data_IF_326991752774
#
_entry.id   IF_326991752774
#
_cell.length_a   1.000
_cell.length_b   1.000
_cell.length_c   1.000
_cell.angle_alpha   90.00
_cell.angle_beta   90.00
_cell.angle_gamma   90.00
#
_symmetry.space_group_name_H-M   'P 1'
#
loop_
_entity.id
_entity.type
_entity.pdbx_description
1 polymer ?
#
# COMPACT_ATOMS: atom_id res chain seq x y z
N UNK A 1 -18.68 7.54 -11.68
CA UNK A 1 -18.34 6.28 -10.92
C UNK A 1 -18.45 4.80 -11.91
N UNK A 2 -17.24 4.51 -12.06
CA UNK A 2 -17.72 2.71 -13.33
C UNK A 2 -16.79 2.01 -12.24
N UNK A 3 -16.55 0.97 -12.09
CA UNK A 3 -16.15 -0.03 -11.74
C UNK A 3 -15.77 -1.29 -13.03
N UNK A 4 -14.64 -1.93 -13.08
CA UNK A 4 -14.60 -2.78 -14.31
C UNK A 4 -13.33 -3.72 -14.12
N UNK A 5 -14.00 -4.94 -14.28
CA UNK A 5 -13.23 -6.39 -14.49
C UNK A 5 -12.13 -6.28 -14.87
N UNK A 6 -10.94 -6.46 -14.36
CA UNK A 6 -9.71 -7.00 -15.83
C UNK A 6 -9.81 -8.24 -15.80
N UNK A 7 -10.23 -8.87 -16.76
CA UNK A 7 -10.52 -10.29 -17.24
C UNK A 7 -8.63 -10.64 -17.81
N UNK A 8 -8.83 -12.16 -17.63
CA UNK A 8 -7.52 -12.92 -17.66
C UNK A 8 -6.62 -13.12 -17.11
N UNK A 9 -6.45 -12.63 -15.82
CA UNK A 9 -6.09 -13.05 -14.29
C UNK A 9 -6.63 -14.09 -13.91
N UNK A 10 -6.84 -15.20 -14.85
CA UNK A 10 -6.68 -16.56 -13.69
C UNK A 10 -5.49 -16.99 -13.00
N UNK A 11 -5.52 -16.72 -11.67
CA UNK A 11 -4.09 -17.18 -11.28
C UNK A 11 -4.42 -18.30 -11.19
N UNK A 12 -4.92 -19.41 -11.59
CA UNK A 12 -5.22 -21.13 -11.62
C UNK A 12 -4.64 -21.66 -10.67
N UNK A 13 -3.26 -21.41 -11.00
CA UNK A 13 -2.36 -22.52 -10.10
C UNK A 13 -1.28 -21.81 -9.56
N UNK A 14 -1.61 -19.96 -8.97
CA UNK A 14 -0.65 -19.37 -8.32
C UNK A 14 -1.69 -18.99 -7.14
N UNK A 15 -1.45 -18.96 -5.68
CA UNK A 15 -2.34 -18.32 -5.07
C UNK A 15 -1.11 -16.96 -4.41
N UNK A 16 -2.11 -15.63 -5.17
CA UNK A 16 -1.45 -14.57 -4.82
C UNK A 16 -1.82 -13.78 -3.75
N UNK A 17 -0.95 -14.63 -2.67
CA UNK A 17 -1.03 -13.90 -1.30
C UNK A 17 -0.31 -12.48 -1.11
N UNK A 18 -0.98 -11.25 -1.58
CA UNK A 18 -0.43 -9.79 -1.07
C UNK A 18 -1.04 -9.41 0.20
N UNK A 19 -0.49 -8.86 0.77
CA UNK A 19 -1.15 -7.49 1.87
C UNK A 19 -0.76 -6.48 0.87
N UNK A 20 -0.02 -5.95 0.46
CA UNK A 20 0.73 -4.94 -0.12
C UNK A 20 0.79 -5.19 -1.60
N UNK A 21 0.32 -4.07 -2.63
CA UNK A 21 0.71 -3.88 -4.02
C UNK A 21 0.82 -2.68 -4.08
N UNK A 22 1.18 -2.82 -5.21
CA UNK A 22 2.11 -1.00 -6.12
C UNK A 22 1.59 -1.18 -7.45
N UNK A 23 1.79 0.30 -8.02
CA UNK A 23 1.37 0.32 -9.40
C UNK A 23 2.45 1.37 -9.63
N UNK A 24 2.76 1.45 -10.86
CA UNK A 24 3.71 1.77 -11.60
C UNK A 24 3.86 1.92 -12.89
N UNK A 25 3.45 3.44 -13.92
CA UNK A 25 2.82 3.08 -15.27
C UNK A 25 1.79 2.08 -15.14
N UNK A 26 2.49 1.64 -16.58
CA UNK A 26 1.75 0.53 -16.73
C UNK A 26 2.17 -0.93 -16.60
N UNK A 27 2.00 -0.86 -15.23
CA UNK A 27 2.83 -2.63 -14.54
C UNK A 27 2.03 -2.41 -13.53
N UNK A 28 1.90 -3.61 -12.46
CA UNK A 28 1.51 -3.66 -11.01
C UNK A 28 2.38 -4.80 -10.48
N UNK A 29 3.06 -4.51 -9.49
CA UNK A 29 4.38 -5.36 -8.59
C UNK A 29 3.41 -5.89 -7.38
N UNK A 30 3.88 -6.69 -6.77
CA UNK A 30 2.98 -7.45 -5.82
C UNK A 30 3.66 -8.96 -5.17
N UNK A 31 4.12 -9.16 -4.19
CA UNK A 31 4.28 -10.44 -3.92
C UNK A 31 3.39 -11.91 -3.82
N UNK A 32 3.81 -12.62 -4.28
CA UNK A 32 2.99 -13.73 -4.91
C UNK A 32 3.89 -15.48 -4.50
N UNK A 33 3.02 -16.37 -4.33
CA UNK A 33 3.68 -17.82 -3.87
C UNK A 33 3.52 -18.60 -4.84
N UNK A 34 4.14 -19.43 -5.22
CA UNK A 34 3.91 -20.54 -6.24
C UNK A 34 3.81 -21.75 -5.02
N UNK A 35 2.46 -22.34 -5.79
CA UNK A 35 2.52 -23.42 -4.72
C UNK A 35 2.57 -24.62 -4.63
N UNK A 36 3.89 -24.39 -5.94
CA UNK A 36 4.03 -25.54 -6.77
C UNK A 36 5.36 -25.53 -5.93
N UNK A 37 6.04 -24.55 -5.45
CA UNK A 37 7.35 -24.61 -4.92
C UNK A 37 7.07 -25.02 -3.58
N UNK A 38 8.11 -25.85 -3.37
CA UNK A 38 8.58 -26.95 -2.16
C UNK A 38 8.97 -25.94 -0.99
N UNK A 39 9.57 -25.16 -2.01
CA UNK A 39 10.18 -24.23 -0.86
C UNK A 39 9.32 -22.85 0.15
N UNK A 40 8.40 -22.99 -0.94
CA UNK A 40 7.07 -22.20 0.06
C UNK A 40 7.73 -20.49 -0.04
N UNK A 41 8.75 -20.08 -1.55
CA UNK A 41 9.53 -19.07 -1.33
C UNK A 41 8.22 -17.43 -1.72
N UNK A 42 8.26 -16.81 -1.12
CA UNK A 42 7.28 -15.04 -2.10
C UNK A 42 8.18 -14.67 -2.65
N UNK A 43 7.87 -14.59 -3.96
CA UNK A 43 8.71 -14.03 -5.33
C UNK A 43 7.76 -12.26 -5.29
N UNK A 44 8.70 -11.81 -5.63
CA UNK A 44 8.35 -10.77 -6.15
C UNK A 44 7.84 -10.26 -7.46
N UNK A 45 7.25 -9.99 -7.94
CA UNK A 45 6.31 -10.23 -9.71
C UNK A 45 5.93 -8.71 -10.04
N UNK A 46 5.85 -8.92 -11.51
CA UNK A 46 4.81 -7.57 -11.92
C UNK A 46 4.44 -8.62 -13.34
N UNK A 47 2.97 -8.12 -13.36
CA UNK A 47 2.30 -7.93 -14.74
C UNK A 47 2.16 -6.68 -15.10
N UNK A 48 2.14 -6.42 -16.50
CA UNK A 48 1.78 -5.46 -17.07
C UNK A 48 0.14 -5.38 -17.73
N UNK A 49 -0.33 -4.00 -17.46
CA UNK A 49 -1.83 -3.81 -18.04
C UNK A 49 -2.24 -2.60 -18.55
N UNK A 50 -2.78 -3.16 -19.76
CA UNK A 50 -3.00 -1.98 -20.92
C UNK A 50 -3.98 -2.15 -21.67
N UNK A 51 -4.87 -0.70 -21.56
CA UNK A 51 -6.56 -1.15 -21.93
C UNK A 51 -7.56 -2.15 -21.70
N UNK A 52 -7.37 -2.12 -20.07
CA UNK A 52 -7.75 -3.02 -19.38
C UNK A 52 -7.81 -4.58 -19.27
N UNK A 53 -6.45 -5.25 -20.04
CA UNK A 53 -5.88 -6.72 -20.61
C UNK A 53 -4.73 -6.63 -19.26
N UNK A 54 -4.46 -7.51 -19.15
CA UNK A 54 -3.31 -7.98 -17.84
C UNK A 54 -2.25 -8.96 -18.93
N UNK A 55 -1.19 -8.87 -18.81
CA UNK A 55 -0.75 -9.69 -19.64
C UNK A 55 1.08 -10.02 -19.12
N UNK A 56 1.72 -10.82 -19.39
CA UNK A 56 3.15 -11.49 -18.98
C UNK A 56 3.30 -11.10 -17.42
N UNK A 57 3.37 -12.22 -16.81
CA UNK A 57 3.74 -12.23 -15.23
C UNK A 57 5.43 -12.62 -15.14
N UNK A 58 6.11 -11.06 -14.75
CA UNK A 58 7.25 -11.48 -15.07
C UNK A 58 7.68 -12.23 -13.43
N UNK A 59 8.59 -12.56 -13.56
CA UNK A 59 9.06 -12.64 -12.20
C UNK A 59 10.57 -12.05 -11.78
N UNK A 60 10.72 -10.63 -11.03
CA UNK A 60 11.67 -9.63 -10.45
C UNK A 60 12.72 -10.42 -9.54
N UNK A 61 12.37 -11.17 -8.68
CA UNK A 61 13.20 -11.98 -7.73
C UNK A 61 12.66 -13.48 -6.99
N UNK A 62 13.20 -14.25 -6.31
CA UNK A 62 12.69 -15.13 -5.85
C UNK A 62 13.47 -15.87 -4.68
N UNK A 63 14.38 -14.61 -4.13
CA UNK A 63 14.86 -14.70 -2.75
C UNK A 63 14.77 -14.87 -1.78
N UNK A 64 13.31 -14.20 -1.33
CA UNK A 64 12.76 -14.04 -0.21
C UNK A 64 11.46 -14.57 0.35
N UNK A 65 11.60 -15.90 1.75
CA UNK A 65 10.73 -16.35 2.30
C UNK A 65 9.62 -15.37 2.60
N UNK A 66 10.01 -14.48 3.31
CA UNK A 66 8.70 -13.01 3.91
C UNK A 66 9.12 -12.20 3.56
N UNK A 67 8.05 -11.63 2.80
CA UNK A 67 7.69 -9.99 2.07
C UNK A 67 6.98 -9.39 2.76
N UNK A 68 7.22 -8.09 3.37
CA UNK A 68 6.14 -7.31 3.88
C UNK A 68 5.76 -5.50 3.23
N UNK A 69 6.90 -5.33 3.08
CA UNK A 69 6.51 -3.79 2.66
C UNK A 69 7.07 -3.50 0.81
N UNK A 70 6.72 -3.18 0.00
CA UNK A 70 6.85 -3.07 -1.45
C UNK A 70 6.73 -1.40 -1.61
N UNK A 71 7.34 -0.60 -2.39
CA UNK A 71 7.40 0.53 -2.46
C UNK A 71 8.04 0.85 -4.04
N UNK A 72 7.19 1.21 -5.02
CA UNK A 72 7.72 1.62 -6.39
C UNK A 72 7.75 3.27 -6.02
N UNK A 73 8.92 3.71 -6.69
CA UNK A 73 9.40 4.83 -6.93
C UNK A 73 10.36 5.61 -8.06
N UNK A 74 9.73 6.06 -9.45
CA UNK A 74 10.47 6.59 -10.34
C UNK A 74 11.05 5.32 -11.22
N UNK A 75 10.15 4.39 -11.64
CA UNK A 75 11.09 2.87 -11.95
C UNK A 75 11.38 2.17 -11.04
N UNK A 76 12.33 2.40 -10.38
CA UNK A 76 12.66 1.78 -9.11
C UNK A 76 11.72 1.03 -8.15
N UNK A 77 11.81 -0.40 -7.78
CA UNK A 77 10.96 -0.76 -6.76
C UNK A 77 12.13 -1.56 -5.73
N UNK A 78 11.69 -1.06 -4.70
CA UNK A 78 12.31 -1.41 -3.34
C UNK A 78 11.38 -2.16 -2.61
N UNK A 79 11.65 -3.60 -1.94
CA UNK A 79 11.22 -4.45 -1.44
C UNK A 79 12.06 -4.30 0.25
N UNK A 80 11.32 -4.95 0.91
CA UNK A 80 11.47 -4.95 2.22
C UNK A 80 11.10 -5.68 2.85
N UNK A 81 12.71 -6.65 3.54
CA UNK A 81 12.22 -8.53 3.91
C UNK A 81 13.52 -8.15 5.11
N UNK A 82 12.78 -9.36 5.61
CA UNK A 82 13.97 -9.72 6.91
C UNK A 82 14.71 -10.67 6.07
N UNK A 83 16.30 -10.36 6.87
CA UNK A 83 17.17 -10.85 6.12
C UNK A 83 17.47 -12.20 6.95
N UNK A 84 17.93 -13.28 6.43
CA UNK A 84 18.00 -15.20 6.81
C UNK A 84 18.03 -15.26 5.67
N UNK A 85 18.76 -16.35 5.70
CA UNK A 85 19.23 -17.60 5.04
C UNK A 85 18.08 -18.63 5.23
N UNK A 86 17.43 -18.88 3.53
CA UNK A 86 17.21 -19.74 3.06
C UNK A 86 16.51 -21.75 3.85
N UNK A 87 16.55 -21.11 5.27
CA UNK A 87 16.01 -22.66 5.67
C UNK A 87 15.47 -22.63 6.96
N UNK A 88 14.72 -21.88 7.45
CA UNK A 88 13.93 -21.86 8.65
C UNK A 88 13.20 -20.83 9.10
N UNK A 89 11.98 -20.68 9.42
CA UNK A 89 10.65 -19.82 9.74
C UNK A 89 11.53 -19.68 11.35
N UNK A 90 12.14 -19.64 11.98
CA UNK A 90 12.04 -19.61 13.38
C UNK A 90 12.88 -18.48 13.75
N UNK A 91 13.72 -17.66 13.03
CA UNK A 91 14.59 -16.50 13.43
C UNK A 91 13.81 -15.08 13.48
N UNK A 92 13.08 -15.29 14.56
CA UNK A 92 12.22 -13.40 14.68
C UNK A 92 13.10 -12.28 14.82
N UNK A 93 14.74 -12.72 15.11
CA UNK A 93 15.39 -11.00 15.43
C UNK A 93 16.33 -11.14 14.81
N UNK A 94 16.64 -11.48 13.32
CA UNK A 94 17.32 -10.86 12.30
C UNK A 94 16.91 -9.80 11.66
N UNK A 95 17.70 -8.75 11.63
CA UNK A 95 17.86 -7.72 10.68
C UNK A 95 17.14 -7.35 9.34
N UNK A 96 16.44 -6.42 9.37
CA UNK A 96 15.32 -6.22 8.24
C UNK A 96 16.00 -4.96 7.37
N UNK A 97 15.89 -5.48 6.02
CA UNK A 97 16.53 -4.63 5.45
C UNK A 97 15.55 -4.13 3.71
N UNK A 98 15.76 -3.12 3.64
CA UNK A 98 15.67 -2.82 2.41
C UNK A 98 16.47 -3.27 0.97
N UNK A 99 16.18 -3.54 0.17
CA UNK A 99 16.38 -3.90 -1.41
C UNK A 99 15.75 -3.17 -2.36
N UNK A 100 16.61 -2.48 -3.63
CA UNK A 100 16.08 -2.51 -4.69
C UNK A 100 16.17 -2.87 -6.20
N UNK A 101 15.21 -2.88 -7.03
CA UNK A 101 15.67 -3.76 -8.09
C UNK A 101 16.52 -2.39 -9.46
N UNK A 102 17.58 -2.64 -9.49
CA UNK A 102 18.30 -1.97 -10.53
C UNK A 102 17.80 -2.41 -12.10
N UNK A 103 17.21 -2.92 -11.94
CA UNK A 103 16.58 -4.12 -13.49
C UNK A 103 17.43 -5.27 -13.97
N UNK A 104 17.95 -5.83 -12.87
CA UNK A 104 18.61 -7.28 -13.59
C UNK A 104 18.42 -7.85 -12.16
N UNK A 105 18.94 -7.26 -10.63
CA UNK A 105 18.91 -7.76 -9.79
C UNK A 105 18.47 -6.92 -8.29
N UNK A 106 18.14 -7.75 -7.45
CA UNK A 106 18.13 -6.93 -6.06
C UNK A 106 19.68 -6.91 -5.25
N UNK A 107 19.55 -4.95 -4.81
CA UNK A 107 20.39 -4.64 -4.52
C UNK A 107 20.06 -4.25 -2.60
N UNK A 108 21.07 -4.60 -1.53
CA UNK A 108 20.83 -4.17 -0.46
C UNK A 108 21.28 -2.76 -0.54
N UNK A 109 20.23 -2.33 0.72
CA UNK A 109 20.57 -0.94 1.35
C UNK A 109 20.64 -0.61 2.59
N UNK A 110 21.21 0.28 3.10
CA UNK A 110 21.71 0.65 4.48
C UNK A 110 19.95 1.04 5.15
N UNK A 111 18.75 0.99 4.58
CA UNK A 111 17.87 1.28 5.36
C UNK A 111 16.92 0.54 6.26
N UNK A 112 17.46 0.50 7.67
CA UNK A 112 16.84 -0.05 8.41
C UNK A 112 15.94 0.32 9.42
N UNK A 113 14.62 -0.43 9.46
CA UNK A 113 13.84 -0.37 10.37
C UNK A 113 13.02 0.53 9.54
N UNK A 114 13.56 0.88 8.48
CA UNK A 114 12.57 2.72 8.04
C UNK A 114 11.28 1.71 6.88
N UNK A 115 10.55 2.71 7.21
CA UNK A 115 8.90 2.51 6.24
C UNK A 115 9.23 3.70 5.35
N UNK A 116 9.36 3.34 3.73
CA UNK A 116 9.69 4.36 3.14
C UNK A 116 7.99 4.89 1.91
N UNK A 117 7.57 6.19 2.08
CA UNK A 117 6.56 5.95 1.70
C UNK A 117 6.82 7.63 0.38
N UNK A 118 6.79 6.87 -1.07
CA UNK A 118 6.88 7.97 -1.63
C UNK A 118 5.96 9.20 -2.25
N UNK A 119 6.27 10.12 -2.55
CA UNK A 119 5.62 11.32 -2.60
C UNK A 119 4.69 11.33 -4.26
N UNK A 120 5.42 11.37 -5.45
CA UNK A 120 5.05 11.14 -6.68
C UNK A 120 5.74 10.60 -7.40
N UNK A 121 5.65 9.23 -7.55
CA UNK A 121 6.59 7.98 -7.67
C UNK A 121 7.98 8.80 -7.74
N UNK A 122 8.51 9.58 -7.35
CA UNK A 122 9.41 10.35 -7.33
C UNK A 122 10.39 10.34 -6.18
N UNK A 123 11.63 11.01 -6.62
CA UNK A 123 12.94 10.85 -5.22
C UNK A 123 12.40 11.16 -4.65
N UNK A 124 11.59 12.17 -4.23
CA UNK A 124 11.27 12.55 -2.49
C UNK A 124 10.48 11.53 -1.91
N UNK A 125 10.85 11.62 -0.65
CA UNK A 125 9.92 10.59 0.38
C UNK A 125 9.75 10.75 1.29
N UNK A 126 8.70 10.76 2.24
CA UNK A 126 8.55 10.65 4.04
C UNK A 126 9.23 9.07 4.58
N UNK A 127 9.82 9.29 5.60
CA UNK A 127 10.19 8.12 5.80
C UNK A 127 9.94 8.01 7.31
N UNK A 128 10.12 6.67 8.22
CA UNK A 128 10.22 6.68 9.05
C UNK A 128 11.53 6.54 10.02
N UNK A 129 12.04 7.27 11.11
CA UNK A 129 13.01 6.87 11.68
C UNK A 129 12.85 7.02 12.92
N UNK A 130 12.68 5.81 13.97
CA UNK A 130 12.28 5.66 15.60
C UNK A 130 11.00 6.52 15.73
N UNK A 131 10.51 5.47 14.80
CA UNK A 131 8.81 5.76 14.47
C UNK A 131 8.46 7.22 14.32
N UNK A 132 8.95 7.99 14.03
CA UNK A 132 9.14 9.59 13.83
C UNK A 132 8.38 9.89 12.14
N UNK A 133 8.24 10.65 11.59
CA UNK A 133 8.54 10.81 10.38
C UNK A 133 9.01 12.13 10.06
N UNK A 134 9.40 11.99 8.83
CA UNK A 134 11.02 12.82 8.01
C UNK A 134 10.70 12.84 6.47
N UNK A 135 10.67 14.06 5.94
CA UNK A 135 11.51 14.11 4.67
C UNK A 135 12.21 13.98 4.35
N UNK A 136 12.85 12.98 3.17
CA UNK A 136 14.14 13.00 2.31
C UNK A 136 14.17 13.00 1.12
N UNK A 137 15.09 12.42 0.49
CA UNK A 137 15.73 12.04 -0.66
C UNK A 137 16.01 10.87 -0.96
N UNK A 138 15.05 10.14 -2.21
CA UNK A 138 15.82 8.36 -2.24
C UNK A 138 16.27 8.45 -3.57
N UNK A 139 17.71 7.53 -3.29
CA UNK A 139 17.98 7.48 -4.90
C UNK A 139 18.95 5.93 -4.62
N UNK A 140 18.27 5.22 -5.21
CA UNK A 140 19.33 3.80 -5.69
C UNK A 140 19.98 3.46 -4.25
N UNK A 141 19.16 3.19 -3.04
CA UNK A 141 19.99 2.96 -1.75
C UNK A 141 20.66 4.01 -1.22
N UNK A 142 20.48 5.11 -1.28
CA UNK A 142 20.88 6.18 -0.52
C UNK A 142 19.81 6.44 -0.22
N UNK A 143 19.05 7.05 1.20
CA UNK A 143 18.53 8.24 1.52
C UNK A 143 18.91 9.11 2.12
N UNK A 144 18.99 10.33 1.71
CA UNK A 144 19.57 11.74 2.74
C UNK A 144 17.99 11.98 3.33
N UNK A 145 18.59 12.29 4.32
CA UNK A 145 17.73 12.89 5.15
C UNK A 145 17.19 14.34 5.37
N UNK A 146 16.24 14.92 5.26
CA UNK A 146 16.18 16.28 4.91
C UNK A 146 14.91 16.73 7.07
N UNK A 147 14.13 17.09 6.53
CA UNK A 147 13.23 18.02 7.81
C UNK A 147 12.25 16.85 8.66
N UNK A 148 12.28 17.55 9.91
CA UNK A 148 11.26 16.41 10.69
C UNK A 148 9.79 16.51 10.22
N UNK A 149 9.12 16.07 9.92
CA UNK A 149 7.60 16.14 10.11
C UNK A 149 6.59 15.54 10.90
N UNK A 150 6.62 14.86 11.64
CA UNK A 150 5.96 14.49 13.05
C UNK A 150 6.49 13.62 13.76
N UNK A 151 6.56 13.95 15.11
CA UNK A 151 6.45 13.05 15.80
C UNK A 151 5.35 11.91 16.26
N UNK A 152 5.95 10.75 16.62
CA UNK A 152 5.06 10.01 17.29
C UNK A 152 4.46 10.11 18.37
N UNK A 153 4.93 10.89 19.49
CA UNK A 153 3.97 11.86 20.96
C UNK A 153 2.65 12.60 19.97
N UNK A 154 3.10 13.36 18.82
CA UNK A 154 2.19 14.03 18.15
C UNK A 154 0.95 13.02 17.59
N UNK A 155 1.29 12.07 16.99
CA UNK A 155 0.21 10.87 16.44
C UNK A 155 -0.24 10.49 17.35
N UNK A 156 0.05 9.71 18.71
CA UNK A 156 -0.12 9.17 19.99
C UNK A 156 -1.76 9.99 20.75
N UNK A 157 -1.14 11.33 21.01
CA UNK A 157 -1.90 12.29 21.19
C UNK A 157 -2.99 12.72 20.48
N UNK A 158 -3.12 12.52 19.40
CA UNK A 158 -3.73 12.60 17.96
C UNK A 158 -5.02 11.41 17.97
N UNK A 159 -4.79 10.24 19.13
CA UNK A 159 -5.60 9.18 18.61
C UNK A 159 -5.84 8.26 17.43
N UNK A 160 -5.04 8.53 16.67
CA UNK A 160 -5.12 7.92 15.31
C UNK A 160 -4.35 6.64 15.57
N UNK A 161 -4.95 5.23 15.29
CA UNK A 161 -4.54 3.91 14.84
C UNK A 161 -4.36 3.94 13.56
N UNK A 162 -3.12 3.87 13.28
CA UNK A 162 -2.42 3.91 11.72
C UNK A 162 -2.07 2.38 11.51
N UNK A 163 -2.99 2.82 10.39
CA UNK A 163 -3.29 1.25 9.59
C UNK A 163 -2.73 1.16 8.11
N UNK A 164 -2.49 2.07 7.50
CA UNK A 164 -1.99 2.80 6.11
C UNK A 164 -1.63 3.72 6.21
N UNK A 165 -0.44 4.18 5.41
CA UNK A 165 0.39 5.83 5.10
C UNK A 165 0.46 6.08 3.16
N UNK A 166 0.13 7.02 3.17
CA UNK A 166 0.58 7.34 2.00
C UNK A 166 1.19 8.90 1.74
N UNK A 167 2.36 9.23 0.73
CA UNK A 167 2.27 10.90 0.76
C UNK A 167 2.17 11.36 -0.80
N UNK A 168 1.83 12.13 -0.73
CA UNK A 168 2.13 12.79 -2.23
C UNK A 168 2.08 14.50 -2.30
N UNK A 169 2.26 15.52 -3.35
CA UNK A 169 3.00 16.57 -3.26
C UNK A 169 1.77 17.70 -2.63
N UNK A 170 0.82 17.51 -2.08
CA UNK A 170 -0.06 17.93 -1.71
C UNK A 170 -0.16 17.65 -0.22
N UNK A 171 0.32 16.46 0.76
CA UNK A 171 0.09 16.20 2.13
C UNK A 171 0.79 14.85 2.31
N UNK A 172 0.98 14.56 3.74
CA UNK A 172 1.40 13.00 4.19
C UNK A 172 0.25 13.02 4.48
N UNK A 173 -0.15 11.71 4.50
CA UNK A 173 -1.57 10.82 4.54
C UNK A 173 -1.64 9.37 5.41
N UNK A 174 -1.55 10.06 7.01
CA UNK A 174 -2.04 8.98 8.01
C UNK A 174 -3.40 8.09 7.84
N UNK A 175 -3.67 6.50 7.90
CA UNK A 175 -4.97 6.26 7.48
C UNK A 175 -5.31 5.04 8.11
N UNK A 176 -6.66 5.27 9.08
CA UNK A 176 -6.41 4.51 9.78
C UNK A 176 -7.75 4.60 10.56
N UNK A 177 -8.14 4.09 11.97
CA UNK A 177 -9.38 4.52 12.81
C UNK A 177 -9.17 5.11 14.52
N UNK A 178 -9.87 6.05 14.59
CA UNK A 178 -10.29 6.63 15.80
C UNK A 178 -11.69 5.43 16.59
N UNK A 179 -11.09 5.82 17.66
CA UNK A 179 -12.25 4.83 18.97
C UNK A 179 -12.69 6.31 19.13
N UNK A 180 -14.03 5.87 18.87
CA UNK A 180 -15.24 6.79 19.74
C UNK A 180 -15.04 6.65 21.59
N UNK A 181 -15.96 7.48 22.18
CA UNK A 181 -16.09 7.51 23.60
C UNK A 181 -16.65 6.09 23.89
N UNK A 182 -17.53 5.31 22.93
CA UNK A 182 -17.84 4.26 23.26
C UNK A 182 -17.24 3.00 22.66
N UNK A 183 -15.74 3.20 21.97
CA UNK A 183 -15.13 2.17 21.80
C UNK A 183 -15.70 1.56 20.41
N UNK A 184 -16.13 2.40 19.62
CA UNK A 184 -16.44 2.45 18.35
C UNK A 184 -15.19 2.92 17.39
N UNK A 185 -14.97 2.13 16.13
CA UNK A 185 -14.22 2.02 15.37
C UNK A 185 -14.69 3.52 14.52
N UNK A 186 -14.03 4.29 14.21
CA UNK A 186 -14.15 5.20 12.88
C UNK A 186 -12.89 5.37 12.23
N UNK A 187 -13.25 4.99 10.31
CA UNK A 187 -12.38 5.00 9.65
C UNK A 187 -12.02 6.57 9.26
N UNK A 188 -10.71 7.16 9.36
CA UNK A 188 -10.21 8.23 9.41
C UNK A 188 -9.19 8.53 8.72
N UNK A 189 -8.90 9.48 7.86
CA UNK A 189 -7.65 9.90 6.79
C UNK A 189 -7.45 10.95 7.43
N UNK A 190 -5.98 11.33 8.00
CA UNK A 190 -5.39 12.83 8.57
C UNK A 190 -4.27 12.73 6.84
N UNK A 191 -4.45 14.40 6.71
CA UNK A 191 -3.61 14.81 5.86
C UNK A 191 -2.62 15.54 6.88
N UNK A 192 -1.47 15.69 6.29
CA UNK A 192 -0.40 16.46 7.20
C UNK A 192 0.33 17.40 6.12
N UNK A 193 0.73 18.36 6.24
CA UNK A 193 1.62 19.57 5.33
C UNK A 193 2.71 18.46 5.76
N UNK A 194 3.66 18.65 3.86
CA UNK A 194 4.99 18.56 4.18
C UNK A 194 6.41 19.46 4.15
N UNK A 195 5.45 20.60 4.54
CA UNK A 195 6.14 21.85 4.64
C UNK A 195 6.55 21.54 6.13
N UNK A 196 5.24 21.50 7.39
CA UNK A 196 5.55 22.00 8.73
C UNK A 196 5.02 20.68 9.67
N UNK A 197 4.23 19.93 8.95
CA UNK A 197 4.07 18.85 9.86
C UNK A 197 2.39 19.38 10.11
N UNK A 198 1.63 20.28 10.06
CA UNK A 198 0.44 20.51 10.40
C UNK A 198 -0.74 19.78 10.04
N UNK A 199 -1.40 19.39 10.56
CA UNK A 199 -2.78 19.09 10.24
C UNK A 199 -3.77 19.99 9.41
N UNK A 200 -3.65 19.77 8.10
CA UNK A 200 -4.42 20.40 7.08
C UNK A 200 -5.89 19.95 7.10
N UNK A 201 -6.24 18.56 6.83
CA UNK A 201 -8.12 18.14 7.48
C UNK A 201 -8.09 16.82 7.67
N UNK A 202 -8.62 16.38 7.86
CA UNK A 202 -9.32 14.63 8.55
C UNK A 202 -10.70 14.33 7.40
N UNK A 203 -10.67 13.30 6.79
CA UNK A 203 -11.82 12.55 6.46
C UNK A 203 -12.05 11.30 7.73
N UNK A 204 -13.67 11.62 7.32
CA UNK A 204 -14.08 10.85 8.35
C UNK A 204 -14.96 9.83 7.74
N UNK A 205 -15.20 8.24 7.56
CA UNK A 205 -16.01 7.64 7.83
C UNK A 205 -17.10 7.53 8.78
N UNK A 206 -18.40 7.32 8.62
CA UNK A 206 -19.39 6.86 9.23
C UNK A 206 -18.57 5.68 10.68
N UNK A 207 -19.08 5.26 11.72
CA UNK A 207 -18.48 4.26 12.85
C UNK A 207 -19.15 3.10 12.16
N UNK A 208 -18.02 1.93 12.20
CA UNK A 208 -17.84 0.71 11.83
C UNK A 208 -17.41 -0.05 12.30
N UNK A 209 -17.86 -1.31 12.62
CA UNK A 209 -17.26 -2.50 13.44
C UNK A 209 -15.76 -2.58 12.55
N UNK A 210 -15.63 -2.69 11.34
CA UNK A 210 -14.38 -3.15 11.11
C UNK A 210 -13.83 -1.80 9.40
N UNK A 211 -12.97 -1.32 9.87
CA UNK A 211 -12.04 -0.52 8.23
C UNK A 211 -11.81 -1.59 7.43
N UNK A 212 -12.38 -1.46 6.30
CA UNK A 212 -11.99 -2.13 4.84
C UNK A 212 -10.70 -1.92 3.53
N UNK A 213 -9.63 -0.89 4.03
CA UNK A 213 -8.65 -0.65 3.49
C UNK A 213 -9.06 1.10 2.96
N UNK A 214 -7.93 1.93 2.32
CA UNK A 214 -7.68 3.38 2.52
C UNK A 214 -7.08 3.67 1.19
N UNK A 215 -7.65 4.59 0.54
CA UNK A 215 -6.50 5.03 -0.61
C UNK A 215 -6.86 6.61 -0.66
N UNK A 216 -5.88 7.32 -1.12
CA UNK A 216 -5.82 8.50 -1.46
C UNK A 216 -5.15 8.75 -2.98
N UNK A 217 -5.82 9.05 -3.96
CA UNK A 217 -5.41 9.47 -5.03
C UNK A 217 -4.88 10.79 -5.10
N UNK A 218 -5.49 11.77 -6.52
CA UNK A 218 -4.60 13.16 -6.94
C UNK A 218 -5.92 13.75 -6.18
N UNK A 219 -7.13 13.79 -6.74
CA UNK A 219 -8.50 14.44 -6.38
C UNK A 219 -9.01 14.02 -5.26
N UNK A 220 -8.73 12.11 -4.58
CA UNK A 220 -9.70 11.66 -4.26
C UNK A 220 -9.29 10.75 -2.81
N UNK A 221 -9.60 11.00 -2.08
CA UNK A 221 -9.64 10.19 -0.67
C UNK A 221 -11.27 9.22 -0.23
N UNK A 222 -10.17 7.93 -0.78
CA UNK A 222 -11.74 6.69 -0.28
C UNK A 222 -11.14 5.97 0.79
N UNK A 223 -12.81 6.00 1.44
CA UNK A 223 -12.88 5.10 2.49
C UNK A 223 -13.53 3.78 2.64
N UNK A 224 -12.86 2.63 2.11
CA UNK A 224 -13.32 1.29 2.61
C UNK A 224 -13.79 0.86 3.79
N UNK A 225 -15.20 0.25 3.57
CA UNK A 225 -16.17 -0.46 4.71
C UNK A 225 -16.58 -1.60 4.29
N UNK A 226 -16.96 -2.69 5.67
CA UNK A 226 -17.75 -3.91 5.61
C UNK A 226 -18.63 -3.54 4.71
N UNK A 227 -18.40 -4.90 3.76
CA UNK A 227 -19.73 -5.34 2.98
C UNK A 227 -19.36 -4.29 1.49
N UNK A 228 -18.04 -4.27 1.14
CA UNK A 228 -17.68 -3.41 -0.50
C UNK A 228 -18.25 -1.90 -0.02
N UNK A 229 -18.01 -0.80 0.93
CA UNK A 229 -18.84 0.35 0.97
C UNK A 229 -17.72 1.12 0.73
N UNK A 230 -17.57 1.76 -0.38
CA UNK A 230 -16.63 2.91 -0.45
C UNK A 230 -17.13 4.38 -0.12
N UNK A 231 -16.55 5.20 0.76
CA UNK A 231 -17.01 6.68 1.08
C UNK A 231 -15.60 7.26 0.34
N UNK A 232 -16.45 7.97 -0.29
CA UNK A 232 -15.60 9.28 -1.58
C UNK A 232 -15.58 10.79 -0.93
N UNK A 233 -14.41 10.95 -1.07
CA UNK A 233 -14.20 12.04 -0.84
C UNK A 233 -13.21 13.12 -1.67
N UNK A 234 -13.54 14.46 -2.17
CA UNK A 234 -12.67 15.39 -2.46
C UNK A 234 -11.56 15.96 -1.79
N UNK A 235 -10.53 15.48 -2.24
CA UNK A 235 -9.42 15.83 -2.17
C UNK A 235 -8.87 17.62 -1.15
N UNK A 236 -9.21 17.92 -2.48
CA UNK A 236 -9.21 19.52 -2.25
C UNK A 236 -9.79 20.40 -1.25
N UNK A 237 -11.01 19.78 -0.42
CA UNK A 237 -11.89 21.01 0.24
C UNK A 237 -12.59 19.70 1.75
N UNK A 238 -12.31 18.75 1.33
CA UNK A 238 -12.73 17.41 2.26
C UNK A 238 -14.25 17.04 2.07
N UNK A 239 -14.85 17.58 1.15
CA UNK A 239 -16.05 17.37 0.36
C UNK A 239 -16.94 15.89 0.38
N UNK A 240 -17.65 15.26 1.47
CA UNK A 240 -18.04 14.28 0.61
C UNK A 240 -18.69 13.87 -0.38
N UNK A 241 -18.61 12.91 -1.41
CA UNK A 241 -19.15 13.29 -2.61
C UNK A 241 -19.81 12.21 -3.45
N UNK A 242 -19.84 11.00 -2.11
CA UNK A 242 -20.85 10.07 -2.24
C UNK A 242 -20.57 9.00 -1.60
N UNK A 243 -21.24 7.66 -1.86
CA UNK A 243 -20.72 6.68 -1.60
C UNK A 243 -21.11 5.62 -2.68
N UNK A 244 -20.47 4.35 -2.43
CA UNK A 244 -20.58 3.49 -3.13
C UNK A 244 -20.50 2.22 -3.13
N UNK A 245 -21.30 0.87 -3.43
CA UNK A 245 -21.38 -0.21 -2.90
C UNK A 245 -20.90 -1.12 -3.79
N UNK A 246 -20.20 -2.52 -3.45
CA UNK A 246 -19.94 -3.26 -4.30
C UNK A 246 -20.75 -4.66 -3.62
N UNK A 247 -20.49 -5.88 -4.45
CA UNK A 247 -20.82 -7.45 -3.68
C UNK A 247 -19.98 -7.78 -2.54
N UNK A 248 -20.98 -8.09 -1.75
CA UNK A 248 -20.71 -7.82 0.01
C UNK A 248 -19.96 -8.71 -0.04
N UNK A 249 -19.49 -10.13 -0.56
CA UNK A 249 -18.21 -11.47 -0.68
C UNK A 249 -16.87 -10.92 -0.49
N UNK A 250 -16.57 -10.46 0.72
CA UNK A 250 -15.19 -10.09 0.49
C UNK A 250 -14.21 -10.89 2.03
N UNK A 251 -12.96 -11.65 1.50
CA UNK A 251 -12.29 -11.85 2.80
C UNK A 251 -11.11 -10.87 3.26
N UNK A 252 -10.93 -10.22 1.99
CA UNK A 252 -9.96 -9.37 1.81
C UNK A 252 -9.62 -7.85 0.77
N UNK A 253 -9.39 -7.37 0.82
CA UNK A 253 -9.39 -5.90 -0.28
C UNK A 253 -8.50 -5.00 0.43
N UNK A 254 -7.32 -4.93 -0.86
CA UNK A 254 -6.61 -3.69 -1.15
C UNK A 254 -6.77 -2.72 -2.21
N UNK A 255 -6.85 -1.17 -1.88
CA UNK A 255 -7.35 -0.41 -2.39
C UNK A 255 -5.71 0.03 -3.08
N UNK A 256 -5.25 0.50 -3.99
CA UNK A 256 -3.97 0.69 -4.42
C UNK A 256 -4.54 2.54 -5.23
N UNK A 257 -3.77 3.22 -5.50
CA UNK A 257 -4.06 4.52 -6.22
C UNK A 257 -3.27 3.69 -7.79
N UNK A 258 -4.52 4.50 -8.69
CA UNK A 258 -3.66 3.97 -10.26
C UNK A 258 -3.76 6.08 -10.45
N UNK A 259 -3.00 6.14 -11.69
CA UNK A 259 -3.43 7.51 -12.49
C UNK A 259 -4.98 7.93 -12.66
N UNK A 260 -4.92 8.94 -13.00
CA UNK A 260 -6.53 9.50 -13.58
C UNK A 260 -7.85 9.17 -11.97
N UNK A 261 -7.12 9.20 -11.36
CA UNK A 261 -8.11 9.26 -10.13
C UNK A 261 -8.71 8.02 -10.02
N UNK A 262 -8.28 6.98 -10.69
CA UNK A 262 -8.49 5.67 -10.70
C UNK A 262 -8.15 4.75 -9.49
N UNK A 263 -8.92 3.78 -8.77
CA UNK A 263 -8.30 2.92 -7.88
C UNK A 263 -7.93 1.33 -8.49
N UNK A 264 -7.15 0.80 -8.14
CA UNK A 264 -6.74 -0.69 -8.25
C UNK A 264 -7.20 -1.16 -7.08
N UNK A 265 -8.31 -2.60 -7.31
CA UNK A 265 -9.00 -3.03 -6.38
C UNK A 265 -9.12 -4.50 -5.86
N UNK A 266 -7.95 -4.80 -5.28
CA UNK A 266 -7.58 -6.24 -5.54
C UNK A 266 -8.41 -7.01 -3.96
N UNK A 267 -9.32 -8.37 -4.83
CA UNK A 267 -10.06 -8.78 -3.79
C UNK A 267 -10.14 -10.05 -3.57
N UNK A 268 -9.46 -10.44 -2.69
CA UNK A 268 -9.39 -12.12 -2.20
C UNK A 268 -11.29 -12.64 -2.26
N UNK A 269 -11.31 -13.50 -3.11
CA UNK A 269 -13.08 -14.39 -2.84
C UNK A 269 -13.17 -15.55 -2.03
N UNK A 270 -12.14 -16.47 -2.32
CA UNK A 270 -11.42 -17.35 -1.55
C UNK A 270 -10.28 -17.01 -1.04
N UNK A 271 -9.86 -17.87 0.17
CA UNK A 271 -8.27 -18.28 0.89
C UNK A 271 -8.22 -19.66 0.71
N UNK A 272 -9.47 -20.65 0.61
CA UNK A 272 -8.74 -21.99 0.07
C UNK A 272 -8.80 -22.64 -1.15
N UNK A 273 -8.97 -21.87 -2.21
CA UNK A 273 -9.07 -21.39 -3.85
C UNK A 273 -8.51 -20.96 -4.43
N UNK A 274 -7.78 -20.08 -3.23
CA UNK A 274 -6.54 -19.29 -4.04
C UNK A 274 -7.57 -18.06 -4.95
N UNK A 275 -8.85 -17.89 -5.05
CA UNK A 275 -9.69 -16.91 -5.80
C UNK A 275 -9.37 -15.36 -5.54
N UNK A 276 -8.69 -14.55 -6.61
CA UNK A 276 -9.11 -13.25 -6.50
C UNK A 276 -9.08 -12.31 -7.69
N UNK A 277 -9.81 -11.25 -7.22
CA UNK A 277 -10.04 -10.90 -8.79
C UNK A 277 -9.33 -9.51 -8.54
N UNK A 278 -9.17 -9.09 -9.63
CA UNK A 278 -8.80 -6.94 -9.93
C UNK A 278 -9.75 -6.53 -10.43
N UNK A 279 -10.23 -5.14 -10.30
CA UNK A 279 -10.71 -4.27 -11.05
C UNK A 279 -10.03 -2.92 -10.57
N UNK A 280 -10.89 -1.83 -11.91
CA UNK A 280 -10.22 -1.09 -11.68
C UNK A 280 -11.76 -0.14 -11.57
N UNK A 281 -11.60 0.95 -10.15
CA UNK A 281 -12.52 2.01 -10.01
C UNK A 281 -12.37 3.24 -10.59
N UNK A 282 -12.84 4.02 -11.50
CA UNK A 282 -12.79 5.41 -11.60
C UNK A 282 -13.78 6.88 -10.83
N UNK A 283 -13.03 7.25 -10.44
CA UNK A 283 -13.36 8.49 -9.40
C UNK A 283 -13.90 9.63 -9.73
#
# INVERSE_FOLDING_TARGET
>A
MNIYEYTGLTFKDQILWTDTLAVDGDRIYFFGFDNKDETYRTKLRSVSFKDETLSDLKVLDERAYWRDKLVVSNGTVYDWHKQGDYKSREKKNEASYWHYYDGKTMVPTDFTGTTLIPIDQGKDVVFTQKWDYWTGILDKGTLTKGKELLTVEAIRKAGLNIKKQWADKDGLYLMGYMKNDKGENQNVVRQYSLQDGQLIQSFEGPLTKEGRGYVVTEHRVVLGQEGGIYWIYRKKDGKLLGKFKTEPKLTMEILTPMKNDSILIYRRISREKGEAKLYRMDL
#
